data_IF_220502884665
#
_entry.id   IF_220502884665
#
_cell.length_a   1.000
_cell.length_b   1.000
_cell.length_c   1.000
_cell.angle_alpha   90.00
_cell.angle_beta   90.00
_cell.angle_gamma   90.00
#
_symmetry.space_group_name_H-M   'P 1'
#
loop_
_entity.id
_entity.type
_entity.pdbx_description
1 polymer ?
#
# COMPACT_ATOMS: atom_id res chain seq x y z
N UNK A 1 1.16 -23.17 7.13
CA UNK A 1 1.45 -21.62 7.75
C UNK A 1 1.16 -20.36 6.57
N UNK A 2 0.35 -19.49 6.90
CA UNK A 2 -0.54 -18.19 6.59
C UNK A 2 0.97 -17.14 6.84
N UNK A 3 1.27 -16.66 5.37
CA UNK A 3 1.36 -15.25 6.06
C UNK A 3 0.61 -14.26 5.16
N UNK A 4 0.15 -13.08 5.53
CA UNK A 4 -0.05 -12.02 5.63
C UNK A 4 0.46 -10.71 5.06
N UNK A 5 1.03 -10.38 3.94
CA UNK A 5 2.29 -9.64 4.11
C UNK A 5 1.73 -7.89 3.07
N UNK A 6 1.73 -7.30 4.30
CA UNK A 6 1.53 -5.68 3.76
C UNK A 6 3.21 -5.27 3.44
N UNK A 7 3.33 -4.41 2.77
CA UNK A 7 4.72 -3.61 2.30
C UNK A 7 4.65 -1.84 3.05
N UNK A 8 5.72 -1.32 2.65
CA UNK A 8 6.76 -0.48 3.75
C UNK A 8 6.12 1.19 2.76
N UNK A 9 5.66 1.23 1.41
CA UNK A 9 5.87 2.32 0.79
C UNK A 9 4.00 3.35 1.06
N UNK A 10 5.11 4.61 0.80
CA UNK A 10 3.57 5.74 1.49
C UNK A 10 3.04 6.22 0.00
N UNK A 11 2.23 5.37 -0.37
CA UNK A 11 0.53 5.56 -1.84
C UNK A 11 -0.21 5.84 -1.37
N UNK A 12 -1.35 6.91 -1.55
CA UNK A 12 -2.24 7.39 -1.12
C UNK A 12 -3.54 6.38 -1.76
N UNK A 13 -3.41 5.26 -1.65
CA UNK A 13 -4.70 4.29 -1.89
C UNK A 13 -4.89 2.46 -1.44
N UNK A 14 -4.12 2.78 -0.30
CA UNK A 14 -4.41 1.41 0.47
C UNK A 14 -5.49 0.85 1.15
N UNK A 15 -6.63 1.33 0.74
CA UNK A 15 -8.05 1.72 1.29
C UNK A 15 -8.56 0.48 2.13
N UNK A 16 -8.55 -0.36 1.51
CA UNK A 16 -9.54 -1.55 1.44
C UNK A 16 -8.93 -3.16 2.67
N UNK A 17 -7.31 -2.83 2.65
CA UNK A 17 -6.43 -3.95 2.70
C UNK A 17 -6.46 -4.48 4.06
N UNK A 18 -7.08 -3.92 4.92
CA UNK A 18 -6.94 -3.90 6.29
C UNK A 18 -8.12 -4.84 7.03
N UNK A 19 -9.11 -5.11 6.75
CA UNK A 19 -10.68 -5.90 6.50
C UNK A 19 -10.30 -7.18 6.00
N UNK A 20 -9.54 -7.35 4.96
CA UNK A 20 -9.22 -8.52 4.30
C UNK A 20 -8.02 -9.23 5.23
N UNK A 21 -7.48 -8.82 5.77
CA UNK A 21 -6.23 -9.12 6.44
C UNK A 21 -6.71 -10.08 7.50
N UNK A 22 -7.10 -9.16 8.37
CA UNK A 22 -8.10 -9.31 9.43
C UNK A 22 -9.31 -10.85 9.12
N UNK A 23 -10.09 -10.97 7.88
CA UNK A 23 -10.67 -11.81 7.92
C UNK A 23 -10.38 -13.17 7.49
N UNK A 24 -9.05 -13.00 6.78
CA UNK A 24 -7.77 -14.11 6.24
C UNK A 24 -7.32 -14.70 7.78
N UNK A 25 -6.92 -13.91 8.73
CA UNK A 25 -6.33 -14.32 10.01
C UNK A 25 -7.95 -15.33 10.59
N UNK A 26 -8.90 -14.77 10.72
CA UNK A 26 -10.25 -15.56 11.08
C UNK A 26 -10.16 -16.55 10.70
N UNK A 27 -10.31 -16.77 9.04
CA UNK A 27 -10.75 -18.06 8.26
C UNK A 27 -9.41 -19.30 8.57
N UNK A 28 -7.91 -18.60 8.78
CA UNK A 28 -6.76 -19.28 8.83
C UNK A 28 -7.35 -20.10 10.52
N UNK A 29 -7.77 -19.36 11.08
CA UNK A 29 -7.88 -19.61 12.84
C UNK A 29 -8.69 -20.70 12.94
N UNK A 30 -10.17 -21.38 11.75
CA UNK A 30 -10.92 -22.07 11.75
C UNK A 30 -10.27 -23.61 11.23
N UNK A 31 -8.96 -23.38 10.74
CA UNK A 31 -8.01 -24.89 10.83
C UNK A 31 -7.02 -24.86 12.04
N UNK A 32 -6.54 -25.80 11.99
CA UNK A 32 -5.95 -26.52 13.08
C UNK A 32 -4.29 -26.31 12.31
N UNK A 33 -3.36 -26.19 13.38
CA UNK A 33 -1.94 -26.55 12.90
C UNK A 33 -1.48 -25.13 12.30
N UNK A 34 -2.35 -24.19 12.00
CA UNK A 34 -1.61 -23.00 11.28
C UNK A 34 -1.37 -21.63 11.62
N UNK A 35 0.26 -21.68 11.86
CA UNK A 35 0.98 -20.66 12.04
C UNK A 35 0.41 -19.71 11.24
N UNK A 36 0.38 -18.00 11.87
CA UNK A 36 0.19 -17.16 11.09
C UNK A 36 1.32 -15.56 11.72
N UNK A 37 1.61 -15.25 10.38
CA UNK A 37 2.69 -13.91 10.14
C UNK A 37 1.84 -13.07 9.75
N UNK A 38 1.72 -11.91 10.55
CA UNK A 38 1.13 -10.58 9.60
C UNK A 38 2.42 -9.48 9.96
N UNK A 39 2.17 -8.68 8.68
CA UNK A 39 2.94 -7.37 8.67
C UNK A 39 2.00 -5.84 8.83
N UNK A 40 2.16 -5.19 10.47
CA UNK A 40 1.82 -4.25 10.72
C UNK A 40 1.88 -3.08 11.19
N UNK A 41 1.63 -1.79 11.22
CA UNK A 41 2.22 -0.77 11.91
C UNK A 41 2.27 -1.02 13.14
N UNK A 42 3.22 -0.66 14.00
CA UNK A 42 3.30 -0.84 15.58
C UNK A 42 2.07 -0.39 15.94
N UNK A 43 1.44 0.85 16.06
CA UNK A 43 0.38 1.16 16.66
C UNK A 43 -0.83 0.27 16.56
N UNK A 44 -1.03 -0.89 15.99
CA UNK A 44 -1.65 -1.80 15.74
C UNK A 44 -1.60 -3.24 16.15
N UNK A 45 0.00 -3.50 16.48
CA UNK A 45 0.22 -4.68 17.41
C UNK A 45 -0.60 -5.23 18.64
N UNK A 46 -0.97 -4.04 19.08
CA UNK A 46 -1.69 -4.39 20.21
C UNK A 46 -3.35 -4.93 20.03
N UNK A 47 -3.79 -4.29 19.30
CA UNK A 47 -5.35 -4.62 18.33
C UNK A 47 -5.08 -5.88 18.03
N UNK A 48 -3.88 -6.52 17.49
CA UNK A 48 -3.58 -7.49 16.71
C UNK A 48 -2.76 -8.75 17.66
N UNK A 49 -2.46 -9.05 18.76
CA UNK A 49 -1.41 -9.30 19.08
C UNK A 49 -2.27 -10.89 19.41
N UNK A 50 -3.47 -10.83 19.93
CA UNK A 50 -4.47 -11.96 20.20
C UNK A 50 -4.74 -12.84 19.06
N UNK A 51 -4.71 -12.59 18.20
CA UNK A 51 -5.33 -13.16 16.64
C UNK A 51 -4.38 -13.85 15.45
N UNK A 52 -3.11 -13.28 15.57
CA UNK A 52 -1.71 -13.71 15.47
C UNK A 52 -0.76 -14.01 15.91
N UNK A 53 0.25 -15.15 15.53
CA UNK A 53 1.47 -15.34 16.27
C UNK A 53 2.46 -14.77 16.28
N UNK A 54 3.20 -14.46 14.66
CA UNK A 54 4.30 -13.50 14.69
C UNK A 54 3.72 -12.36 14.17
N UNK A 55 3.42 -11.25 14.63
CA UNK A 55 3.42 -9.70 14.73
C UNK A 55 4.57 -9.41 14.11
N UNK A 56 4.77 -8.51 12.72
CA UNK A 56 5.94 -7.91 12.46
C UNK A 56 5.79 -6.54 12.15
N UNK A 57 6.57 -5.49 12.32
CA UNK A 57 6.69 -4.54 12.59
C UNK A 57 6.71 -3.80 10.60
N UNK A 58 5.83 -3.07 10.50
CA UNK A 58 6.05 -2.55 9.21
C UNK A 58 7.59 -1.74 8.58
N UNK A 59 8.26 -2.15 7.77
CA UNK A 59 9.63 -1.03 7.25
C UNK A 59 10.77 -2.15 8.19
N UNK A 60 10.75 -3.38 8.74
CA UNK A 60 11.49 -3.89 9.08
C UNK A 60 11.70 -5.25 8.22
N UNK A 61 13.29 -5.98 8.24
CA UNK A 61 13.55 -7.21 7.51
C UNK A 61 12.36 -8.26 8.20
N UNK A 62 11.29 -8.16 7.24
CA UNK A 62 10.01 -9.16 8.08
C UNK A 62 10.38 -10.49 7.48
N UNK A 63 11.60 -10.98 6.21
CA UNK A 63 11.81 -12.38 5.62
C UNK A 63 12.88 -12.97 6.65
N UNK A 64 14.18 -12.24 6.85
CA UNK A 64 14.50 -12.45 8.41
C UNK A 64 13.71 -12.79 9.57
N UNK A 65 13.01 -12.10 9.64
CA UNK A 65 12.18 -12.27 10.66
C UNK A 65 11.65 -13.58 10.88
N UNK A 66 10.77 -13.75 9.71
CA UNK A 66 10.44 -15.21 9.28
C UNK A 66 10.99 -16.26 9.50
N UNK A 67 12.30 -15.91 8.87
CA UNK A 67 13.52 -17.07 8.43
C UNK A 67 13.64 -17.78 9.94
N UNK A 68 14.00 -16.87 11.25
CA UNK A 68 14.17 -17.18 12.15
C UNK A 68 13.38 -17.92 12.97
N UNK A 69 12.25 -18.50 12.72
CA UNK A 69 10.97 -19.01 13.21
C UNK A 69 10.75 -19.98 12.76
N UNK A 70 10.39 -19.76 10.97
CA UNK A 70 10.16 -20.56 9.87
C UNK A 70 11.25 -20.63 8.77
N UNK A 71 12.62 -21.52 9.15
CA UNK A 71 13.42 -21.22 8.04
C UNK A 71 13.11 -22.04 6.56
N UNK A 72 12.16 -22.86 6.43
CA UNK A 72 12.16 -23.32 5.28
C UNK A 72 10.99 -22.13 4.35
N UNK A 73 10.52 -20.94 5.14
CA UNK A 73 9.83 -20.40 5.03
C UNK A 73 8.42 -20.37 4.67
N UNK A 74 7.42 -19.71 3.99
CA UNK A 74 6.17 -19.92 3.81
C UNK A 74 5.31 -20.53 3.12
N UNK A 75 4.13 -21.42 3.41
CA UNK A 75 3.25 -22.22 2.33
C UNK A 75 2.71 -21.71 1.76
N UNK A 76 1.77 -20.14 1.94
CA UNK A 76 0.57 -19.21 1.43
C UNK A 76 0.85 -17.65 1.48
N UNK A 77 1.08 -16.95 1.26
CA UNK A 77 1.59 -15.90 0.62
C UNK A 77 -0.06 -15.09 -0.09
N UNK A 78 -0.34 -14.08 0.97
CA UNK A 78 -1.61 -13.42 0.27
C UNK A 78 -0.56 -11.38 0.76
N UNK A 79 -0.68 -11.22 -0.85
CA UNK A 79 -0.54 -9.91 -0.99
C UNK A 79 -1.33 -8.95 -1.52
N UNK A 80 -1.45 -7.46 -1.09
CA UNK A 80 -2.09 -7.18 -1.30
C UNK A 80 -1.42 -5.32 -2.35
N UNK A 81 -0.54 -5.86 -2.17
CA UNK A 81 0.42 -4.36 -2.53
C UNK A 81 1.47 -4.55 -4.16
N UNK A 82 1.89 -5.85 -4.14
CA UNK A 82 2.41 -6.25 -5.69
C UNK A 82 3.69 -5.35 -6.13
N UNK A 83 4.63 -5.08 -6.92
CA UNK A 83 5.60 -4.66 -6.82
C UNK A 83 6.82 -5.47 -6.04
N UNK A 84 8.04 -4.60 -5.69
CA UNK A 84 8.81 -4.99 -5.03
C UNK A 84 8.83 -6.02 -3.95
N UNK A 85 7.81 -6.25 -3.52
CA UNK A 85 7.44 -7.35 -2.17
C UNK A 85 7.03 -9.17 -2.66
N UNK A 86 6.39 -8.52 -4.44
CA UNK A 86 6.42 -9.91 -5.07
C UNK A 86 7.58 -10.98 -5.30
N UNK A 87 8.78 -9.93 -5.78
CA UNK A 87 10.35 -11.12 -5.63
C UNK A 87 10.47 -11.36 -3.93
N UNK A 88 10.37 -11.02 -3.32
CA UNK A 88 10.67 -11.12 -1.62
C UNK A 88 9.46 -12.32 -1.26
N UNK A 89 8.09 -11.89 -1.19
CA UNK A 89 7.47 -12.94 -1.02
C UNK A 89 7.26 -14.37 -1.54
N UNK A 90 7.79 -14.83 -3.09
CA UNK A 90 7.87 -15.47 -3.82
C UNK A 90 9.14 -15.79 -3.33
N UNK A 91 10.39 -15.78 -2.79
CA UNK A 91 11.48 -15.89 -2.20
C UNK A 91 11.45 -16.59 -1.09
N UNK A 92 10.04 -16.00 -0.40
CA UNK A 92 10.17 -16.46 0.88
C UNK A 92 9.17 -18.04 0.54
N UNK A 93 8.26 -18.23 -0.56
CA UNK A 93 7.93 -19.50 -0.33
C UNK A 93 8.45 -21.00 -0.34
N UNK A 94 7.92 -21.87 0.14
CA UNK A 94 8.59 -23.17 0.55
C UNK A 94 8.42 -23.84 -0.94
N UNK A 95 9.09 -25.11 -1.14
CA UNK A 95 8.33 -25.93 -1.92
C UNK A 95 6.51 -26.46 -1.93
N UNK A 96 6.31 -26.12 -3.04
CA UNK A 96 4.67 -26.42 -3.01
C UNK A 96 3.93 -25.27 -2.67
N UNK A 97 4.33 -24.04 -2.34
CA UNK A 97 3.70 -22.70 -1.63
C UNK A 97 3.10 -21.46 -3.15
N UNK A 98 2.07 -20.85 -2.23
CA UNK A 98 1.27 -20.43 -3.09
C UNK A 98 1.01 -18.93 -3.02
N UNK A 99 1.87 -17.78 -3.86
CA UNK A 99 1.63 -16.92 -3.65
C UNK A 99 0.13 -16.42 -3.98
N UNK A 100 -0.35 -15.42 -3.83
CA UNK A 100 -1.74 -14.95 -4.09
C UNK A 100 -2.02 -13.52 -4.00
N UNK A 101 -1.84 -12.80 -5.30
CA UNK A 101 -2.15 -11.40 -5.39
C UNK A 101 -3.47 -10.64 -5.33
N UNK A 102 -4.21 -10.19 -4.34
CA UNK A 102 -5.43 -10.20 -4.54
C UNK A 102 -5.44 -8.47 -4.04
N UNK A 103 -4.68 -7.43 -4.77
CA UNK A 103 -4.58 -6.34 -4.43
C UNK A 103 -3.53 -5.82 -5.40
N UNK A 104 -3.73 -4.46 -6.10
CA UNK A 104 -2.49 -4.24 -6.93
C UNK A 104 -2.65 -2.16 -6.50
N UNK A 105 -2.06 -1.77 -5.32
CA UNK A 105 -2.14 -0.75 -5.11
C UNK A 105 -1.13 0.25 -5.44
N UNK A 106 -0.01 -0.43 -6.31
CA UNK A 106 0.66 0.28 -7.01
C UNK A 106 0.35 0.56 -8.41
N UNK A 107 -0.40 -0.15 -8.91
CA UNK A 107 -0.86 0.23 -10.24
C UNK A 107 -2.08 1.60 -10.49
N UNK A 108 -2.52 2.19 -9.44
CA UNK A 108 -3.47 3.40 -9.32
C UNK A 108 -2.64 4.24 -9.28
N UNK A 109 -1.94 4.69 -10.14
CA UNK A 109 -1.28 5.87 -10.07
C UNK A 109 -2.22 7.41 -10.92
N UNK A 110 -2.81 8.39 -10.80
CA UNK A 110 -3.38 9.67 -11.19
C UNK A 110 -2.65 9.72 -12.27
N UNK A 111 -3.03 10.67 -13.30
CA UNK A 111 -3.10 10.53 -14.95
C UNK A 111 -1.86 11.71 -14.83
N UNK A 112 -0.95 11.92 -14.40
CA UNK A 112 0.27 12.65 -14.21
C UNK A 112 2.25 12.36 -14.16
N UNK A 113 1.91 11.39 -13.12
CA UNK A 113 3.35 11.43 -12.75
C UNK A 113 3.72 9.61 -12.11
N UNK A 114 3.68 8.53 -12.88
CA UNK A 114 3.54 7.31 -12.51
C UNK A 114 3.49 6.28 -14.04
N UNK A 115 3.56 6.51 -14.95
CA UNK A 115 4.54 5.89 -16.23
C UNK A 115 5.32 4.68 -15.63
N UNK A 116 6.22 5.78 -15.33
CA UNK A 116 7.72 4.81 -15.30
C UNK A 116 7.78 4.18 -13.59
N UNK A 117 7.53 4.62 -12.74
CA UNK A 117 7.45 3.67 -11.36
C UNK A 117 6.42 2.29 -11.87
N UNK A 118 5.22 2.64 -12.66
CA UNK A 118 4.10 1.17 -13.07
C UNK A 118 5.48 0.71 -13.64
N UNK A 119 5.98 0.91 -15.11
CA UNK A 119 7.02 0.09 -15.96
C UNK A 119 7.49 -0.68 -15.27
N UNK A 120 8.38 -0.07 -14.48
CA UNK A 120 9.30 -0.57 -13.43
C UNK A 120 9.09 -1.84 -12.31
N UNK A 121 7.92 -1.31 -11.75
CA UNK A 121 7.35 -2.51 -11.27
C UNK A 121 7.14 -3.74 -12.07
N UNK A 122 6.44 -3.36 -13.20
CA UNK A 122 6.31 -3.85 -14.30
C UNK A 122 7.09 -5.35 -15.05
N UNK A 123 7.99 -4.80 -14.38
CA UNK A 123 9.70 -5.25 -15.35
C UNK A 123 9.83 -6.12 -13.91
N UNK A 124 9.73 -5.50 -12.99
CA UNK A 124 9.82 -6.62 -11.92
C UNK A 124 9.26 -7.47 -11.21
N UNK A 125 8.05 -7.41 -11.74
CA UNK A 125 6.95 -8.63 -11.33
C UNK A 125 7.50 -9.43 -12.81
N UNK A 126 7.78 -9.31 -14.06
CA UNK A 126 8.43 -9.61 -15.29
C UNK A 126 9.77 -10.44 -15.47
N UNK A 127 10.18 -10.53 -14.29
CA UNK A 127 11.06 -11.19 -13.62
C UNK A 127 10.68 -12.76 -13.01
N UNK A 128 9.62 -13.06 -12.58
CA UNK A 128 8.92 -14.52 -12.71
C UNK A 128 8.48 -15.18 -13.84
N UNK A 129 9.40 -15.94 -14.51
CA UNK A 129 9.02 -16.90 -15.51
C UNK A 129 8.64 -18.41 -15.00
N UNK A 130 7.63 -18.97 -16.01
CA UNK A 130 7.07 -20.05 -16.03
C UNK A 130 8.10 -21.38 -15.84
N UNK A 131 8.95 -20.82 -16.41
CA UNK A 131 10.50 -22.35 -16.05
C UNK A 131 10.68 -21.93 -14.80
N UNK A 132 10.89 -20.84 -13.91
CA UNK A 132 11.54 -20.89 -12.57
C UNK A 132 10.23 -21.13 -11.65
N UNK A 133 9.24 -21.51 -12.04
CA UNK A 133 7.94 -22.00 -10.92
C UNK A 133 7.95 -22.95 -11.18
N UNK A 134 8.24 -23.74 -12.45
CA UNK A 134 8.68 -25.25 -12.55
C UNK A 134 9.72 -26.01 -11.92
N UNK A 135 10.75 -24.95 -12.02
CA UNK A 135 11.85 -26.06 -11.78
C UNK A 135 11.69 -25.56 -9.96
N UNK A 136 11.70 -24.28 -9.12
CA UNK A 136 11.00 -24.69 -8.00
C UNK A 136 10.06 -24.79 -7.45
N UNK A 137 8.76 -25.48 -7.86
CA UNK A 137 7.83 -26.17 -7.64
C UNK A 137 6.79 -25.30 -6.85
N UNK A 138 7.12 -23.91 -7.32
CA UNK A 138 5.96 -22.63 -6.75
C UNK A 138 4.76 -22.19 -7.31
N UNK A 139 3.92 -21.78 -6.71
CA UNK A 139 2.25 -21.31 -7.24
C UNK A 139 2.32 -19.74 -7.64
N UNK A 140 2.26 -19.33 -8.52
CA UNK A 140 1.86 -17.30 -8.49
C UNK A 140 0.42 -17.40 -9.04
N UNK A 141 -0.54 -16.58 -8.43
CA UNK A 141 -1.92 -16.41 -8.74
C UNK A 141 -1.88 -14.98 -8.20
N UNK A 142 -3.42 -14.86 -8.81
CA UNK A 142 -4.02 -13.64 -8.85
C UNK A 142 -5.73 -13.74 -8.75
N UNK A 143 -6.71 -12.93 -8.10
CA UNK A 143 -7.45 -12.80 -7.27
C UNK A 143 -8.15 -11.33 -7.51
N UNK A 144 -8.91 -10.89 -8.19
CA UNK A 144 -9.96 -9.74 -8.37
C UNK A 144 -11.44 -10.36 -8.31
N UNK A 145 -12.15 -9.84 -7.08
CA UNK A 145 -13.18 -10.32 -6.80
C UNK A 145 -14.02 -9.63 -8.07
N UNK A 146 -13.86 -8.22 -7.88
CA UNK A 146 -14.81 -7.54 -8.69
C UNK A 146 -14.78 -7.88 -10.28
N UNK A 147 -13.70 -8.77 -11.14
CA UNK A 147 -13.20 -8.95 -12.46
C UNK A 147 -14.16 -10.34 -12.40
N UNK A 148 -13.88 -11.33 -11.51
CA UNK A 148 -14.63 -12.62 -11.46
C UNK A 148 -16.18 -12.31 -11.93
N UNK A 149 -16.64 -11.27 -10.50
CA UNK A 149 -18.16 -10.81 -10.28
C UNK A 149 -19.07 -10.43 -12.11
N UNK A 150 -18.29 -9.46 -12.33
CA UNK A 150 -18.85 -8.64 -13.03
C UNK A 150 -18.81 -8.73 -14.53
N UNK A 151 -17.37 -9.56 -14.90
CA UNK A 151 -16.70 -9.23 -16.28
C UNK A 151 -16.50 -10.99 -16.62
N UNK A 152 -16.48 -12.30 -15.67
CA UNK A 152 -16.06 -13.51 -16.31
C UNK A 152 -17.27 -14.40 -15.58
N UNK A 153 -18.96 -13.83 -15.24
CA UNK A 153 -19.56 -14.81 -15.59
C UNK A 153 -19.63 -15.27 -13.89
N UNK A 154 -18.91 -15.02 -12.73
CA UNK A 154 -18.33 -16.10 -11.66
C UNK A 154 -19.42 -16.01 -10.49
N UNK A 155 -20.46 -15.53 -10.91
CA UNK A 155 -21.48 -14.61 -9.81
C UNK A 155 -22.53 -15.61 -9.15
N UNK A 156 -21.99 -17.52 -9.50
CA UNK A 156 -22.78 -18.67 -9.15
C UNK A 156 -21.76 -19.26 -8.21
N UNK A 157 -20.36 -18.95 -8.91
CA UNK A 157 -19.30 -19.77 -8.03
C UNK A 157 -19.03 -18.76 -6.45
N UNK A 158 -18.76 -17.69 -6.78
CA UNK A 158 -19.21 -16.20 -5.99
C UNK A 158 -20.12 -16.73 -4.49
N UNK A 159 -21.63 -16.79 -5.20
CA UNK A 159 -22.27 -17.45 -4.37
C UNK A 159 -22.36 -18.39 -3.48
N UNK A 160 -21.99 -19.58 -3.98
CA UNK A 160 -21.68 -20.47 -3.20
C UNK A 160 -20.13 -20.69 -2.40
N UNK A 161 -19.85 -19.61 -2.57
CA UNK A 161 -18.40 -19.73 -1.50
C UNK A 161 -19.00 -18.43 -0.28
N UNK A 162 -19.99 -17.52 -0.88
CA UNK A 162 -19.99 -16.74 0.39
C UNK A 162 -21.38 -17.45 1.34
N UNK A 163 -22.29 -18.52 0.67
CA UNK A 163 -22.40 -19.03 1.17
C UNK A 163 -21.74 -19.89 2.59
N UNK A 164 -20.61 -20.81 2.26
CA UNK A 164 -19.30 -21.13 2.92
C UNK A 164 -19.16 -20.10 3.99
N UNK A 165 -19.02 -19.11 3.66
CA UNK A 165 -18.75 -17.88 4.84
C UNK A 165 -19.65 -17.43 5.45
N UNK A 166 -20.89 -17.21 5.13
CA UNK A 166 -22.30 -17.18 6.39
C UNK A 166 -22.63 -18.61 7.39
N UNK A 167 -22.31 -19.43 6.72
CA UNK A 167 -22.30 -20.68 7.81
C UNK A 167 -21.24 -20.36 8.64
N UNK A 168 -20.12 -20.03 8.63
CA UNK A 168 -19.18 -20.14 9.65
C UNK A 168 -19.35 -19.08 9.88
N UNK A 169 -19.96 -17.63 9.96
CA UNK A 169 -20.65 -16.81 10.75
C UNK A 169 -21.67 -17.17 11.42
N UNK A 170 -22.41 -17.99 11.05
CA UNK A 170 -24.06 -18.60 11.34
C UNK A 170 -22.98 -19.36 13.38
N UNK A 171 -21.92 -20.13 12.56
CA UNK A 171 -21.33 -20.78 13.51
C UNK A 171 -20.77 -20.16 14.81
N UNK A 172 -20.72 -19.17 14.77
CA UNK A 172 -19.22 -17.49 15.64
C UNK A 172 -18.38 -18.35 15.51
N UNK A 173 -18.07 -19.11 14.31
CA UNK A 173 -16.53 -19.15 13.86
C UNK A 173 -15.51 -18.10 13.60
N UNK A 174 -16.38 -17.33 12.89
CA UNK A 174 -15.72 -15.71 12.11
C UNK A 174 -16.85 -14.16 12.38
N UNK A 175 -16.18 -13.24 13.06
CA UNK A 175 -16.99 -12.46 13.09
C UNK A 175 -16.25 -11.16 12.34
N UNK A 176 -17.45 -10.37 11.90
CA UNK A 176 -16.58 -8.69 11.05
C UNK A 176 -16.71 -8.31 11.66
N UNK A 177 -15.25 -7.56 11.57
CA UNK A 177 -14.65 -6.61 12.83
C UNK A 177 -14.99 -5.37 12.03
N UNK A 178 -15.92 -4.57 12.98
CA UNK A 178 -16.13 -3.11 12.19
C UNK A 178 -15.51 -2.33 13.64
N UNK A 179 -15.09 -1.37 12.43
CA UNK A 179 -14.09 0.10 13.14
C UNK A 179 -14.80 1.07 13.75
N UNK A 180 -15.98 1.56 13.09
CA UNK A 180 -16.95 2.48 13.26
C UNK A 180 -18.03 3.03 12.39
N UNK A 181 -19.72 3.11 12.93
CA UNK A 181 -20.40 3.48 12.03
C UNK A 181 -20.50 5.18 11.90
N UNK A 182 -20.67 5.66 10.55
CA UNK A 182 -21.12 6.73 10.47
C UNK A 182 -21.84 7.26 9.48
N UNK A 183 -22.81 8.56 10.21
CA UNK A 183 -23.98 8.67 9.27
C UNK A 183 -23.76 9.16 7.40
N UNK A 184 -24.05 9.30 6.86
CA UNK A 184 -24.06 9.55 5.80
C UNK A 184 -23.48 10.81 5.24
N UNK A 185 -23.60 12.03 6.25
CA UNK A 185 -23.78 13.46 6.24
C UNK A 185 -22.02 13.36 6.74
N UNK A 186 -21.57 12.35 7.73
CA UNK A 186 -20.15 12.36 8.02
C UNK A 186 -19.07 11.46 7.03
N UNK A 187 -19.66 11.14 5.93
CA UNK A 187 -18.79 10.35 4.84
C UNK A 187 -17.56 10.84 4.36
N UNK A 188 -17.43 12.45 5.16
CA UNK A 188 -16.06 12.90 4.36
C UNK A 188 -14.74 12.74 5.80
N UNK A 189 -15.40 12.93 6.85
CA UNK A 189 -14.61 12.70 8.14
C UNK A 189 -14.70 10.49 7.78
N UNK A 190 -15.41 10.08 7.81
CA UNK A 190 -14.97 8.41 7.39
C UNK A 190 -14.03 8.29 6.37
N UNK A 191 -14.11 9.04 5.32
CA UNK A 191 -13.01 8.92 4.22
C UNK A 191 -11.65 9.73 4.98
N UNK A 192 -11.64 10.16 6.15
CA UNK A 192 -10.68 11.06 6.09
C UNK A 192 -9.60 9.76 7.07
N UNK A 193 -10.53 9.21 7.80
CA UNK A 193 -10.01 8.18 8.66
C UNK A 193 -9.07 7.14 8.13
N UNK A 194 -10.28 6.77 6.80
CA UNK A 194 -10.05 5.41 5.84
C UNK A 194 -8.78 5.56 5.26
N UNK A 195 -7.78 7.23 5.01
CA UNK A 195 -6.79 8.06 4.24
C UNK A 195 -5.77 7.61 5.46
N UNK A 196 -6.03 8.08 6.66
CA UNK A 196 -5.24 8.44 7.99
C UNK A 196 -4.65 6.87 7.82
N UNK A 197 -4.87 5.86 8.07
CA UNK A 197 -4.60 4.68 7.42
C UNK A 197 -5.43 4.41 9.26
N UNK A 198 -6.10 4.95 10.31
CA UNK A 198 -6.34 4.62 11.26
C UNK A 198 -7.65 3.96 11.88
N UNK A 199 -7.94 2.91 11.01
CA UNK A 199 -9.23 2.08 11.40
C UNK A 199 -8.31 0.95 11.42
N UNK A 200 -8.99 0.10 12.26
CA UNK A 200 -9.20 -1.15 12.44
C UNK A 200 -10.32 -1.79 12.17
N UNK A 201 -10.64 -3.05 11.14
CA UNK A 201 -11.57 -3.15 10.92
C UNK A 201 -12.61 -2.22 10.03
N UNK A 202 -13.81 -2.29 9.53
CA UNK A 202 -14.62 -2.27 8.45
C UNK A 202 -15.14 -0.57 9.13
N UNK A 203 -15.12 0.52 8.30
CA UNK A 203 -15.85 1.36 8.50
C UNK A 203 -17.38 1.06 7.69
N UNK A 204 -18.65 1.65 8.58
CA UNK A 204 -20.12 1.70 7.65
C UNK A 204 -20.55 2.55 7.84
N UNK A 205 -21.07 2.42 6.63
CA UNK A 205 -22.29 4.08 6.33
C UNK A 205 -23.39 3.72 7.26
N UNK A 206 -24.16 4.23 8.28
CA UNK A 206 -25.41 3.84 8.42
C UNK A 206 -26.30 4.78 8.73
N UNK A 207 -27.19 4.18 7.93
CA UNK A 207 -28.49 5.43 7.18
C UNK A 207 -29.24 5.65 7.90
N UNK A 208 -29.18 5.03 9.53
CA UNK A 208 -29.75 5.53 10.80
C UNK A 208 -29.40 6.34 11.88
N UNK A 209 -28.45 6.84 11.70
CA UNK A 209 -27.36 7.87 12.43
C UNK A 209 -27.43 8.90 12.28
N UNK A 210 -27.27 9.49 13.13
CA UNK A 210 -27.40 11.11 12.80
C UNK A 210 -25.65 11.76 12.89
N UNK A 211 -25.84 12.76 12.22
CA UNK A 211 -24.56 13.35 11.92
C UNK A 211 -23.96 13.89 13.45
N UNK A 212 -22.44 13.54 13.43
CA UNK A 212 -21.93 13.73 14.96
C UNK A 212 -22.21 15.39 14.81
N UNK A 213 -21.99 16.10 16.00
CA UNK A 213 -21.88 17.33 16.39
C UNK A 213 -20.43 18.12 15.65
N UNK A 214 -20.50 18.81 14.99
CA UNK A 214 -19.14 19.58 14.04
C UNK A 214 -18.46 20.77 15.11
N UNK A 215 -16.94 20.35 15.52
CA UNK A 215 -16.48 21.80 16.19
C UNK A 215 -16.90 22.99 15.58
N UNK A 216 -16.89 24.06 15.89
CA UNK A 216 -17.62 25.17 15.51
C UNK A 216 -16.23 25.19 14.70
N UNK A 217 -16.30 25.47 12.91
CA UNK A 217 -15.38 26.01 12.38
C UNK A 217 -14.75 27.41 13.08
N UNK A 218 -13.60 27.43 12.97
CA UNK A 218 -13.30 29.12 13.47
C UNK A 218 -13.35 29.85 12.32
N UNK A 219 -13.92 31.10 12.87
CA UNK A 219 -14.82 32.01 11.55
C UNK A 219 -12.67 32.72 11.16
N UNK A 220 -12.83 32.29 10.19
CA UNK A 220 -11.56 33.01 9.60
C UNK A 220 -12.19 35.06 9.55
N UNK A 221 -11.27 35.09 10.42
CA UNK A 221 -11.09 36.82 10.58
C UNK A 221 -11.34 37.69 9.66
N UNK A 222 -12.29 38.60 9.49
CA UNK A 222 -12.38 39.33 8.42
C UNK A 222 -11.08 40.32 8.59
N UNK A 223 -10.36 40.53 6.95
CA UNK A 223 -8.94 41.39 7.20
C UNK A 223 -10.14 43.07 6.82
N UNK A 224 -9.49 43.21 8.32
CA UNK A 224 -10.01 45.20 8.85
C UNK A 224 -8.38 45.49 8.33
N UNK A 225 -9.11 46.61 7.20
CA UNK A 225 -7.49 47.73 6.88
C UNK A 225 -7.67 48.38 8.06
N UNK A 226 -6.60 48.65 8.76
CA UNK A 226 -5.91 50.15 9.77
C UNK A 226 -4.84 50.20 9.21
N UNK A 227 -4.40 51.21 8.43
CA UNK A 227 -2.90 51.96 8.29
C UNK A 227 -2.78 52.32 9.72
N UNK A 228 -1.78 51.97 10.29
CA UNK A 228 -0.34 53.38 10.61
C UNK A 228 1.07 53.45 11.12
N UNK A 229 1.69 54.67 10.42
CA UNK A 229 2.79 54.63 10.34
C UNK A 229 3.91 54.60 10.88
N UNK A 230 5.41 54.41 10.35
CA UNK A 230 6.39 55.02 11.08
C UNK A 230 6.97 53.96 11.87
N UNK A 231 8.04 53.21 11.96
CA UNK A 231 9.54 53.42 12.04
C UNK A 231 10.66 52.97 11.61
N UNK A 232 11.47 53.76 11.23
CA UNK A 232 12.43 53.15 10.43
C UNK A 232 13.60 52.36 11.33
N UNK A 233 14.48 51.83 10.68
CA UNK A 233 16.05 51.73 10.40
C UNK A 233 16.26 50.38 9.49
N UNK A 234 16.72 50.94 8.33
CA UNK A 234 17.93 50.88 8.19
C UNK A 234 18.46 48.81 7.62
N UNK A 235 18.63 48.35 6.40
CA UNK A 235 19.84 48.16 5.89
C UNK A 235 18.89 47.32 4.92
N UNK A 236 19.02 47.53 3.31
CA UNK A 236 20.34 46.99 2.35
C UNK A 236 19.95 48.17 1.29
N UNK A 237 20.45 48.55 0.99
CA UNK A 237 20.66 49.70 -0.47
C UNK A 237 20.07 49.07 -1.61
N UNK A 238 19.55 49.31 -2.89
CA UNK A 238 19.43 48.92 -4.05
C UNK A 238 21.04 49.67 -4.98
N UNK A 239 21.45 49.71 -5.98
CA UNK A 239 20.52 49.44 -7.00
C UNK A 239 21.66 49.57 -8.31
N UNK A 240 20.85 48.97 -9.31
CA UNK A 240 21.59 49.33 -10.63
C UNK A 240 22.55 48.90 -11.18
N UNK A 241 23.41 48.52 -12.56
CA UNK A 241 22.39 48.49 -13.46
C UNK A 241 23.12 48.44 -14.53
N UNK A 242 22.82 47.37 -15.80
CA UNK A 242 23.17 47.74 -17.04
C UNK A 242 24.34 48.56 -17.51
N UNK A 243 25.36 47.77 -18.46
CA UNK A 243 25.53 47.83 -19.99
C UNK A 243 27.08 47.54 -20.28
N UNK A 244 26.68 46.88 -21.30
CA UNK A 244 27.62 47.16 -22.60
C UNK A 244 28.56 46.11 -23.01
N UNK A 245 28.62 45.80 -24.35
CA UNK A 245 29.39 45.05 -25.09
C UNK A 245 30.93 44.79 -25.40
N UNK A 246 31.32 43.29 -26.24
CA UNK A 246 31.82 43.39 -27.08
C UNK A 246 32.49 41.89 -27.34
N UNK A 247 32.47 41.38 -28.94
CA UNK A 247 32.86 39.97 -29.54
C UNK A 247 34.34 40.14 -29.64
N UNK A 248 34.62 38.78 -29.75
CA UNK A 248 35.36 38.17 -30.90
C UNK A 248 35.98 36.83 -30.39
N UNK A 249 35.52 35.86 -32.03
CA UNK A 249 36.12 34.65 -31.80
C UNK A 249 37.70 35.14 -32.12
N UNK A 250 38.45 33.76 -32.58
CA UNK A 250 38.38 33.37 -34.16
C UNK A 250 38.99 31.38 -33.95
N UNK A 251 38.06 30.97 -35.03
CA UNK A 251 38.51 29.92 -35.26
C UNK A 251 40.49 29.57 -35.55
N UNK A 252 40.89 28.76 -35.31
CA UNK A 252 41.29 27.75 -36.31
C UNK A 252 41.76 26.09 -35.99
N UNK A 253 42.04 25.47 -37.33
CA UNK A 253 42.10 24.01 -36.96
C UNK A 253 43.77 23.18 -36.56
N UNK A 254 43.46 21.56 -36.86
CA UNK A 254 44.33 21.10 -37.24
C UNK A 254 45.21 19.82 -36.61
N UNK A 255 45.05 18.50 -37.15
CA UNK A 255 46.17 17.84 -37.34
C UNK A 255 46.03 16.73 -35.70
N UNK A 256 46.64 15.76 -37.08
CA UNK A 256 46.37 14.10 -36.57
C UNK A 256 47.71 14.06 -36.00
N UNK A 257 48.02 13.11 -35.55
CA UNK A 257 49.38 11.71 -35.26
C UNK A 257 48.89 10.56 -34.62
N UNK A 258 49.39 9.50 -34.87
CA UNK A 258 49.34 7.56 -34.71
C UNK A 258 50.61 7.88 -33.62
N UNK A 259 51.01 7.31 -33.17
CA UNK A 259 52.05 6.17 -32.83
C UNK A 259 51.78 5.29 -31.63
N UNK A 260 52.50 4.09 -32.42
CA UNK A 260 52.11 2.54 -31.23
C UNK A 260 53.18 2.44 -30.62
N UNK A 261 53.14 0.99 -29.70
CA UNK A 261 54.22 0.48 -28.47
C UNK A 261 53.72 0.87 -27.40
N UNK A 262 53.69 -0.45 -26.33
CA UNK A 262 54.38 -1.77 -26.47
C UNK A 262 53.36 -2.66 -25.47
#
# INVERSE_FOLDING_TARGET
MCGSLQSPTRSEKDECKREVGQSVVQLCRTMENVKIFGVASKGKHEALKESIDHLLERGTDYVGEVRKVSPEGIDVIFDCNCGDECNRGYNLLKPMGKYILFGSSNYVTGETKSFFNAAKSWWQVGKISPIKLFYENKNIGGLNLRHLLYHQDGAAYVREIVNKVFDLWKQQKIKPVVDSSWALEDVSEAMQKLHDRKNIGKLVLDLALEPKPKPPTPVKGKKGNSIDKEDKKKEEEGANGVADQQQQQPQDDGVAKENNAS
#
